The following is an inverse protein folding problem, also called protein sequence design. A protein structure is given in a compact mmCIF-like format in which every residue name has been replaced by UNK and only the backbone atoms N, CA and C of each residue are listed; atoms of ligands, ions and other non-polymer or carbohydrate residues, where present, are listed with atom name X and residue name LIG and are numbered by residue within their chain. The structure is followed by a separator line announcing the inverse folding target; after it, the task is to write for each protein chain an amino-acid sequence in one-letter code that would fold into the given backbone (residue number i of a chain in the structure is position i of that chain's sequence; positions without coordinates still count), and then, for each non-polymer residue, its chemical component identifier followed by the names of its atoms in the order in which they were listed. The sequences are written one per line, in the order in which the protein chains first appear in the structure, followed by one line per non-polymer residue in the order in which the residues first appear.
data_IF_589659845289
#
_entry.id   IF_589659845289
#
_cell.length_a   1.000
_cell.length_b   1.000
_cell.length_c   1.000
_cell.angle_alpha   90.00
_cell.angle_beta   90.00
_cell.angle_gamma   90.00
#
_symmetry.space_group_name_H-M   'P 1'
#
loop_
_entity.id
_entity.type
_entity.pdbx_description
1 polymer ?
#
# COMPACT_ATOMS: atom_id res chain seq x y z
N UNK A 1 28.27 -20.19 17.85
CA UNK A 1 27.52 -19.67 17.14
C UNK A 1 28.55 -19.24 16.11
N UNK A 2 28.46 -19.31 14.93
CA UNK A 2 29.22 -18.78 13.83
C UNK A 2 28.39 -17.77 13.18
N UNK A 3 29.06 -16.72 12.79
CA UNK A 3 28.66 -15.32 11.79
C UNK A 3 27.49 -14.48 12.52
N UNK A 4 27.46 -14.62 14.21
CA UNK A 4 27.06 -13.71 15.07
C UNK A 4 25.46 -13.46 14.61
N UNK A 5 25.11 -14.89 13.99
CA UNK A 5 23.55 -15.06 14.46
C UNK A 5 22.74 -15.41 15.99
N UNK A 6 21.16 -14.57 16.08
CA UNK A 6 21.37 -15.38 17.14
C UNK A 6 19.65 -15.77 17.15
N UNK A 7 19.69 -16.85 18.32
CA UNK A 7 18.69 -18.03 18.02
C UNK A 7 17.33 -17.42 17.99
N UNK A 8 16.22 -17.63 16.94
CA UNK A 8 15.14 -16.64 16.71
C UNK A 8 14.57 -17.03 17.91
N UNK A 9 14.17 -18.23 18.51
CA UNK A 9 13.15 -18.51 19.41
C UNK A 9 14.56 -18.58 20.95
N UNK A 10 14.20 -17.27 21.57
CA UNK A 10 12.62 -17.00 22.47
C UNK A 10 13.02 -15.74 22.20
N UNK A 11 13.85 -15.20 22.06
CA UNK A 11 14.47 -13.62 21.78
C UNK A 11 13.38 -12.74 20.63
N UNK A 12 13.37 -13.46 19.05
CA UNK A 12 12.66 -12.87 18.31
C UNK A 12 11.36 -13.25 18.25
N UNK A 13 10.87 -14.55 18.68
CA UNK A 13 9.75 -14.85 18.73
C UNK A 13 8.81 -13.73 19.73
N UNK A 14 9.09 -13.66 20.62
CA UNK A 14 8.57 -12.84 21.86
C UNK A 14 8.39 -11.48 21.59
N UNK A 15 9.48 -10.67 20.79
CA UNK A 15 9.18 -9.33 19.97
C UNK A 15 7.63 -9.11 19.36
N UNK A 16 8.00 -10.29 18.51
CA UNK A 16 6.50 -10.57 17.42
C UNK A 16 5.26 -11.04 17.97
N UNK A 17 5.29 -11.79 19.12
CA UNK A 17 3.85 -12.07 20.15
C UNK A 17 3.69 -10.85 20.70
N UNK A 18 4.63 -10.39 21.42
CA UNK A 18 4.92 -8.65 22.17
C UNK A 18 3.81 -8.05 21.23
N UNK A 19 4.53 -7.33 19.99
CA UNK A 19 4.47 -6.76 19.13
C UNK A 19 2.61 -7.16 18.33
N UNK A 20 2.19 -8.23 18.26
CA UNK A 20 1.17 -8.93 17.84
C UNK A 20 -0.10 -8.50 18.57
N UNK A 21 0.19 -8.86 19.93
CA UNK A 21 -0.63 -8.51 21.29
C UNK A 21 -0.86 -7.03 21.12
N UNK A 22 -0.02 -6.06 20.91
CA UNK A 22 -0.21 -4.91 20.88
C UNK A 22 -0.87 -4.23 20.02
N UNK A 23 -0.88 -5.02 18.99
CA UNK A 23 -1.46 -4.34 17.57
C UNK A 23 -2.94 -4.85 17.86
N UNK A 24 -3.22 -5.79 18.20
CA UNK A 24 -4.34 -6.27 18.10
C UNK A 24 -5.11 -6.16 19.00
N UNK A 25 -4.59 -5.73 20.32
CA UNK A 25 -5.52 -4.82 21.32
C UNK A 25 -5.78 -3.58 21.32
N UNK A 26 -4.75 -2.53 20.45
CA UNK A 26 -4.75 -1.32 19.81
C UNK A 26 -5.90 -1.30 18.66
N UNK A 27 -6.14 -2.45 17.82
CA UNK A 27 -7.21 -2.35 16.94
C UNK A 27 -8.58 -2.74 17.60
N UNK A 28 -8.47 -3.54 18.82
CA UNK A 28 -9.73 -3.66 19.25
C UNK A 28 -10.35 -2.49 19.93
N UNK A 29 -9.25 -1.78 20.68
CA UNK A 29 -9.43 -0.84 21.37
C UNK A 29 -9.91 0.64 20.41
N UNK A 30 -9.45 0.94 19.11
CA UNK A 30 -9.86 1.76 18.03
C UNK A 30 -11.07 1.58 17.71
N UNK A 31 -11.46 -0.16 17.50
CA UNK A 31 -13.08 -0.25 16.76
C UNK A 31 -14.34 -0.22 17.98
N UNK A 32 -13.97 -0.17 19.34
CA UNK A 32 -14.86 0.64 20.03
C UNK A 32 -14.84 1.82 20.43
N UNK A 33 -13.91 2.77 19.90
CA UNK A 33 -13.55 4.20 20.07
C UNK A 33 -14.33 4.72 18.87
N UNK A 34 -13.97 4.58 17.88
CA UNK A 34 -14.10 4.87 16.42
C UNK A 34 -14.86 4.41 15.82
N UNK A 35 -16.41 5.09 15.97
CA UNK A 35 -17.38 4.42 14.93
C UNK A 35 -16.73 3.72 13.66
N UNK A 36 -17.36 3.23 12.90
CA UNK A 36 -17.20 2.97 11.66
C UNK A 36 -18.34 4.13 10.56
N UNK A 37 -17.46 4.69 9.51
CA UNK A 37 -18.32 5.00 8.88
C UNK A 37 -19.05 4.77 7.73
N UNK A 38 -19.88 3.77 7.66
CA UNK A 38 -21.03 3.34 7.82
C UNK A 38 -21.77 3.25 6.41
N UNK A 39 -22.19 3.42 5.17
CA UNK A 39 -23.22 4.27 4.63
C UNK A 39 -24.69 3.23 4.40
N UNK A 40 -25.67 4.12 4.20
CA UNK A 40 -27.17 3.11 3.92
C UNK A 40 -26.56 1.65 3.35
N UNK A 41 -27.67 1.25 3.58
CA UNK A 41 -27.96 -0.58 2.96
C UNK A 41 -27.72 -0.13 1.02
N UNK A 42 -26.87 -1.20 0.66
CA UNK A 42 -26.64 -0.69 -0.72
C UNK A 42 -27.98 -1.25 -1.67
N UNK A 43 -28.42 -0.24 -2.26
CA UNK A 43 -29.48 -0.54 -3.37
C UNK A 43 -28.92 -0.44 -4.80
N UNK A 44 -29.14 -1.30 -5.11
CA UNK A 44 -28.85 -1.73 -6.35
C UNK A 44 -29.30 -1.25 -7.84
N UNK A 45 -30.23 -0.46 -7.63
CA UNK A 45 -30.53 0.52 -8.13
C UNK A 45 -30.29 1.93 -9.01
N UNK A 46 -29.49 2.18 -7.65
CA UNK A 46 -28.47 3.65 -6.96
C UNK A 46 -27.01 3.30 -7.03
N UNK A 47 -26.33 3.78 -7.94
CA UNK A 47 -24.62 3.65 -8.02
C UNK A 47 -24.51 4.96 -6.91
N UNK A 48 -23.89 5.47 -5.78
CA UNK A 48 -23.50 6.16 -5.02
C UNK A 48 -22.29 6.83 -5.87
N UNK A 49 -22.32 8.46 -5.56
CA UNK A 49 -21.55 9.22 -6.55
C UNK A 49 -21.29 10.33 -5.43
N UNK A 50 -19.69 10.68 -5.06
CA UNK A 50 -18.51 9.35 -5.46
C UNK A 50 -18.50 8.50 -4.93
N UNK A 51 -18.29 7.56 -5.82
CA UNK A 51 -18.09 5.88 -5.52
C UNK A 51 -16.63 5.97 -5.12
N UNK A 52 -16.41 5.87 -4.18
CA UNK A 52 -14.53 5.63 -3.71
C UNK A 52 -14.63 4.05 -3.16
N UNK A 53 -13.33 3.55 -3.65
CA UNK A 53 -12.63 1.90 -3.25
C UNK A 53 -12.06 2.22 -2.01
N UNK A 54 -11.62 0.92 -1.00
CA UNK A 54 -11.01 1.01 -0.57
C UNK A 54 -9.66 1.72 -0.58
N UNK A 55 -9.48 2.59 0.85
CA UNK A 55 -8.18 3.33 0.95
C UNK A 55 -6.89 2.74 -0.04
N UNK A 56 -6.43 1.37 0.14
CA UNK A 56 -5.49 0.86 -0.06
C UNK A 56 -5.46 0.83 -2.29
N UNK A 57 -6.78 0.91 -2.38
CA UNK A 57 -7.08 1.06 -4.15
C UNK A 57 -6.88 2.36 -4.72
N UNK A 58 -7.29 3.24 -3.64
CA UNK A 58 -7.63 4.63 -4.44
C UNK A 58 -6.39 5.17 -5.53
N UNK A 59 -5.76 4.95 -5.30
CA UNK A 59 -4.22 5.21 -6.66
C UNK A 59 -4.63 4.63 -7.73
N UNK A 60 -5.40 3.49 -7.82
CA UNK A 60 -5.77 2.65 -8.98
C UNK A 60 -6.63 2.99 -9.46
N UNK A 61 -7.97 3.64 -8.49
CA UNK A 61 -9.11 4.22 -9.10
C UNK A 61 -8.89 5.50 -9.63
N UNK A 62 -8.00 6.43 -8.77
CA UNK A 62 -6.99 7.63 -9.48
C UNK A 62 -6.43 7.20 -10.78
N UNK A 63 -5.72 6.40 -11.23
CA UNK A 63 -5.34 6.37 -12.56
C UNK A 63 -6.74 5.86 -13.33
N UNK A 64 -6.92 4.44 -13.09
CA UNK A 64 -8.43 3.96 -14.28
C UNK A 64 -9.53 5.22 -14.53
N UNK A 65 -9.27 5.95 -13.73
CA UNK A 65 -10.85 7.10 -14.15
C UNK A 65 -9.97 7.86 -14.92
N UNK A 66 -8.90 8.38 -15.13
CA UNK A 66 -8.39 9.52 -16.53
C UNK A 66 -8.65 8.47 -18.01
N UNK A 67 -8.17 6.96 -18.02
CA UNK A 67 -8.69 6.17 -19.07
C UNK A 67 -8.49 4.54 -18.46
N UNK A 68 -9.56 3.83 -18.90
CA UNK A 68 -9.40 2.36 -18.67
C UNK A 68 -8.00 1.60 -19.23
N UNK A 69 -7.51 2.60 -20.24
CA UNK A 69 -6.32 1.48 -20.88
C UNK A 69 -4.83 2.09 -19.28
N UNK A 70 -5.37 2.47 -18.42
CA UNK A 70 -4.11 2.68 -17.09
C UNK A 70 -4.22 1.60 -16.24
N UNK A 71 -5.12 0.70 -16.97
CA UNK A 71 -4.75 -0.55 -15.92
C UNK A 71 -3.68 -1.61 -16.64
N UNK A 72 -2.78 -1.33 -17.57
CA UNK A 72 -2.11 -2.23 -18.57
C UNK A 72 -1.05 -1.44 -18.10
N UNK A 73 -0.26 -0.48 -17.81
CA UNK A 73 1.19 -0.15 -16.83
C UNK A 73 0.80 -0.43 -15.49
N UNK A 74 -0.70 -0.25 -14.70
CA UNK A 74 -0.08 -1.12 -13.54
C UNK A 74 -0.33 -2.50 -13.55
N UNK A 75 -0.28 -3.18 -14.67
CA UNK A 75 -0.48 -4.59 -14.32
C UNK A 75 1.26 -4.67 -14.76
N UNK A 76 1.68 -4.05 -15.74
CA UNK A 76 3.43 -4.03 -16.29
C UNK A 76 4.28 -3.80 -15.01
N UNK A 77 3.89 -2.42 -14.24
CA UNK A 77 4.17 -2.68 -12.82
C UNK A 77 4.21 -3.66 -12.13
N UNK A 78 2.57 -4.09 -11.62
CA UNK A 78 3.09 -5.00 -10.82
C UNK A 78 3.46 -6.43 -11.18
N UNK A 79 3.53 -6.38 -12.50
CA UNK A 79 4.73 -7.91 -13.13
C UNK A 79 6.12 -7.48 -12.83
N UNK A 80 6.64 -6.14 -12.72
CA UNK A 80 8.12 -5.86 -12.86
C UNK A 80 8.33 -6.75 -11.63
N UNK A 81 6.87 -6.07 -10.33
CA UNK A 81 7.70 -5.75 -9.17
C UNK A 81 7.72 -7.88 -8.72
N UNK A 82 6.82 -8.66 -9.32
CA UNK A 82 6.78 -9.64 -9.14
C UNK A 82 8.20 -10.48 -9.75
N UNK A 83 8.13 -9.74 -10.61
CA UNK A 83 9.41 -10.72 -11.62
C UNK A 83 10.90 -10.19 -11.30
N UNK A 84 10.92 -8.99 -10.20
CA UNK A 84 12.02 -8.73 -9.89
C UNK A 84 13.30 -9.32 -9.47
N UNK A 85 12.98 -10.55 -8.60
CA UNK A 85 14.38 -11.56 -8.24
C UNK A 85 14.57 -12.20 -9.15
N UNK A 86 14.22 -11.97 -10.33
CA UNK A 86 14.66 -12.43 -11.99
C UNK A 86 15.08 -11.36 -13.07
N UNK A 87 15.10 -10.51 -12.19
CA UNK A 87 15.23 -9.01 -13.17
C UNK A 87 16.73 -9.54 -13.73
N UNK A 88 17.85 -8.72 -14.81
CA UNK A 88 18.88 -8.80 -14.75
C UNK A 88 19.36 -7.09 -13.74
N UNK A 89 20.53 -7.66 -12.85
CA UNK A 89 20.83 -6.10 -12.44
C UNK A 89 19.84 -6.58 -10.64
N UNK A 90 19.29 -7.56 -10.58
CA UNK A 90 18.53 -8.00 -9.40
C UNK A 90 20.02 -8.83 -8.84
N UNK A 91 20.81 -8.04 -7.99
CA UNK A 91 21.71 -8.73 -7.13
C UNK A 91 21.66 -9.62 -5.90
N UNK A 92 21.33 -10.41 -5.17
CA UNK A 92 21.51 -11.43 -4.35
C UNK A 92 21.76 -10.38 -3.15
N UNK A 93 21.44 -9.92 -1.97
CA UNK A 93 21.88 -9.31 -1.16
C UNK A 93 21.64 -10.18 -0.03
N UNK A 94 22.93 -10.48 0.65
CA UNK A 94 22.58 -11.95 2.01
C UNK A 94 22.08 -11.03 3.41
N UNK A 95 21.76 -9.83 3.57
CA UNK A 95 21.66 -8.74 4.82
C UNK A 95 20.22 -7.82 4.11
N UNK A 96 19.10 -7.75 4.61
CA UNK A 96 18.42 -7.24 4.32
C UNK A 96 18.79 -5.39 4.73
N UNK A 97 18.91 -4.20 4.09
CA UNK A 97 19.55 -2.83 4.20
C UNK A 97 18.54 -2.27 3.40
N UNK A 98 18.40 -0.92 4.03
CA UNK A 98 17.48 -0.02 3.47
C UNK A 98 18.28 0.70 2.44
N UNK A 99 18.46 0.75 1.14
CA UNK A 99 19.27 1.64 0.07
C UNK A 99 20.40 0.82 -0.33
N UNK A 100 20.66 -0.23 -0.40
CA UNK A 100 22.19 -1.09 -0.61
C UNK A 100 22.61 -0.19 -2.24
N UNK A 101 24.37 0.67 -1.95
CA UNK A 101 24.19 0.82 -3.35
C UNK A 101 24.23 -0.22 -4.60
N UNK A 102 24.44 -1.39 -3.72
CA UNK A 102 24.19 -2.49 -5.03
C UNK A 102 23.07 -2.71 -6.04
N UNK A 103 22.21 -2.41 -5.27
CA UNK A 103 20.80 -2.07 -5.71
C UNK A 103 19.84 -0.57 -5.88
N UNK A 104 20.64 0.53 -5.72
CA UNK A 104 20.43 1.86 -5.45
C UNK A 104 19.48 2.47 -6.38
N UNK A 105 19.49 1.88 -7.65
CA UNK A 105 18.91 2.40 -8.98
C UNK A 105 17.46 1.14 -8.38
N UNK A 106 17.24 0.27 -8.20
CA UNK A 106 15.97 -0.33 -7.53
C UNK A 106 15.15 0.42 -7.02
N UNK A 107 16.21 0.87 -5.94
CA UNK A 107 15.18 1.60 -4.43
C UNK A 107 14.95 2.76 -4.33
N UNK A 108 15.87 3.42 -5.50
CA UNK A 108 14.90 5.15 -6.06
C UNK A 108 14.04 4.74 -6.81
N UNK A 109 14.33 3.81 -7.97
CA UNK A 109 12.77 3.17 -8.63
C UNK A 109 11.73 3.36 -7.88
N UNK A 110 11.91 2.20 -6.60
CA UNK A 110 10.74 1.60 -6.04
C UNK A 110 10.47 3.01 -5.06
N UNK A 111 11.13 3.85 -4.70
CA UNK A 111 10.38 5.17 -4.00
C UNK A 111 9.73 5.68 -4.31
N UNK A 112 10.06 5.74 -6.14
CA UNK A 112 9.88 7.33 -7.03
C UNK A 112 7.95 6.30 -6.91
N UNK A 113 7.81 4.97 -7.15
CA UNK A 113 6.64 4.47 -7.34
C UNK A 113 5.77 4.89 -5.87
N UNK A 114 6.18 4.22 -5.05
CA UNK A 114 5.75 4.68 -3.41
C UNK A 114 4.93 5.73 -3.18
N UNK A 115 5.97 7.12 -3.54
CA UNK A 115 5.48 8.00 -3.90
C UNK A 115 4.20 8.63 -4.82
N UNK A 116 4.30 7.87 -5.96
CA UNK A 116 3.59 7.94 -6.79
C UNK A 116 2.26 7.62 -6.15
N UNK A 117 2.26 6.07 -5.75
CA UNK A 117 1.02 5.60 -5.12
C UNK A 117 0.57 6.84 -4.07
N UNK A 118 1.31 7.30 -3.41
CA UNK A 118 1.00 8.08 -1.92
C UNK A 118 0.40 9.21 -2.95
N UNK A 119 0.91 9.88 -3.61
CA UNK A 119 -0.03 10.78 -4.15
C UNK A 119 -1.09 10.50 -4.80
N UNK A 120 -1.43 9.80 -5.84
CA UNK A 120 -2.57 9.41 -6.13
C UNK A 120 -3.65 9.01 -5.00
N UNK A 121 -3.17 8.31 -4.49
CA UNK A 121 -3.86 8.11 -3.15
C UNK A 121 -4.82 9.34 -2.29
N UNK A 122 -3.82 10.52 -1.63
CA UNK A 122 -4.04 11.95 -1.56
C UNK A 122 -4.92 12.07 -1.92
N UNK A 123 -4.49 12.19 -3.70
CA UNK A 123 -5.71 12.85 -4.86
C UNK A 123 -6.87 12.28 -4.99
N UNK A 124 -7.09 11.00 -4.68
CA UNK A 124 -8.30 10.75 -4.55
C UNK A 124 -9.18 10.96 -3.69
N UNK A 125 -8.15 10.53 -2.51
CA UNK A 125 -8.77 10.95 -1.08
C UNK A 125 -9.44 12.62 -0.66
N UNK A 126 -8.78 13.47 -1.00
CA UNK A 126 -9.29 14.56 -0.86
C UNK A 126 -9.83 15.70 -2.05
N UNK A 127 -9.20 15.01 -2.99
CA UNK A 127 -9.63 16.13 -3.93
C UNK A 127 -10.21 15.46 -5.08
N UNK A 128 -11.01 14.76 -4.70
CA UNK A 128 -12.03 13.97 -6.05
C UNK A 128 -13.37 14.22 -5.19
N UNK A 129 -14.41 14.53 -5.90
CA UNK A 129 -15.82 15.27 -5.69
C UNK A 129 -16.61 14.34 -6.73
N UNK A 130 -18.13 14.49 -6.52
CA UNK A 130 -18.88 13.99 -7.72
C UNK A 130 -18.27 14.11 -8.78
N UNK A 131 -18.80 12.96 -9.73
CA UNK A 131 -18.46 13.08 -11.12
C UNK A 131 -16.79 12.72 -11.29
N UNK A 132 -16.12 12.50 -10.25
CA UNK A 132 -14.70 12.23 -10.25
C UNK A 132 -13.74 13.83 -10.80
N UNK A 133 -15.16 14.63 -10.20
CA UNK A 133 -14.78 15.89 -10.38
C UNK A 133 -13.19 16.26 -9.96
N UNK A 134 -12.63 17.35 -10.45
CA UNK A 134 -11.52 18.03 -9.15
C UNK A 134 -11.95 19.04 -8.16
N UNK A 135 -12.26 18.46 -7.25
CA UNK A 135 -12.77 19.58 -6.02
C UNK A 135 -11.98 19.83 -4.88
N UNK A 136 -11.69 20.95 -4.06
CA UNK A 136 -11.28 20.90 -3.13
C UNK A 136 -12.41 21.16 -2.00
N UNK A 137 -13.22 20.49 -1.63
CA UNK A 137 -14.09 20.26 -0.38
C UNK A 137 -13.15 19.84 1.11
N UNK A 138 -13.40 20.61 1.90
CA UNK A 138 -13.06 20.73 3.09
C UNK A 138 -13.48 19.15 3.99
#
# INVERSE_FOLDING_TARGET
MKDGFVKSSPRFFRLIEGSALLLTALLLLLATLIQAPLQEAANPALTPNPVKSAWFLLWLQELVSWSRLMIYPILLLGGLFLLLPWLPGSRHIHRARWFPKEQFGISIFTMLVFIAILTCTVVALFFRGANWSFTLHP
#
